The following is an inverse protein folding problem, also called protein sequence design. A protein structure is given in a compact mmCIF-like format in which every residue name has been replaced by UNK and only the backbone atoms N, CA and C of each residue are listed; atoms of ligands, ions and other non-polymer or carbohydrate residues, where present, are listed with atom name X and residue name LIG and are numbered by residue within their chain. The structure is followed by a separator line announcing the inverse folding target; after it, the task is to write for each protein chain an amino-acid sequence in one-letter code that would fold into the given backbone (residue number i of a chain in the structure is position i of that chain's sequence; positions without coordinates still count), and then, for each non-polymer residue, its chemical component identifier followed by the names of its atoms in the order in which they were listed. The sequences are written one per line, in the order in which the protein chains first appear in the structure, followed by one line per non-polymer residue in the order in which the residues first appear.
data_IF_965192507678
#
_entry.id   IF_965192507678
#
_cell.length_a   1.000
_cell.length_b   1.000
_cell.length_c   1.000
_cell.angle_alpha   90.00
_cell.angle_beta   90.00
_cell.angle_gamma   90.00
#
_symmetry.space_group_name_H-M   'P 1'
#
loop_
_entity.id
_entity.type
_entity.pdbx_description
1 polymer ?
#
# COMPACT_ATOMS: atom_id res chain seq x y z
N UNK A 1 21.62 11.77 -4.16
CA UNK A 1 23.32 11.73 -4.21
C UNK A 1 23.39 10.12 -4.06
N UNK A 2 23.75 9.47 -5.10
CA UNK A 2 24.25 7.97 -4.34
C UNK A 2 25.21 7.93 -3.77
N UNK A 3 24.86 7.48 -2.10
CA UNK A 3 25.74 7.21 -1.21
C UNK A 3 27.08 5.85 -1.65
N UNK A 4 28.48 5.80 -1.37
CA UNK A 4 29.15 4.65 -1.40
C UNK A 4 28.91 3.75 0.01
N UNK A 5 29.29 2.64 -0.31
CA UNK A 5 29.77 1.59 1.02
C UNK A 5 30.28 2.62 1.77
N UNK A 6 31.81 2.93 1.61
CA UNK A 6 32.69 3.60 2.21
C UNK A 6 32.04 4.95 3.06
N UNK A 7 30.99 5.62 2.23
CA UNK A 7 30.06 6.48 3.35
C UNK A 7 28.98 6.26 4.43
N UNK A 8 28.68 4.91 3.54
CA UNK A 8 28.01 4.45 5.20
C UNK A 8 28.55 3.55 5.98
N UNK A 9 30.01 2.93 5.89
CA UNK A 9 30.36 2.59 7.11
C UNK A 9 31.16 4.15 7.48
N UNK A 10 31.61 5.11 7.39
CA UNK A 10 32.39 6.23 7.65
C UNK A 10 30.62 6.78 8.96
N UNK A 11 29.70 6.46 8.43
CA UNK A 11 28.13 6.63 8.67
C UNK A 11 28.58 6.34 10.30
N UNK A 12 28.37 4.78 9.94
CA UNK A 12 28.16 3.91 11.38
C UNK A 12 29.05 4.35 12.20
N UNK A 13 30.42 4.01 11.57
CA UNK A 13 31.52 4.25 12.63
C UNK A 13 31.25 5.88 13.75
N UNK A 14 30.69 6.92 13.01
CA UNK A 14 30.49 8.10 13.94
C UNK A 14 29.38 7.87 14.53
N UNK A 15 28.11 7.23 13.83
CA UNK A 15 27.00 7.17 14.60
C UNK A 15 27.09 6.16 16.09
N UNK A 16 27.62 5.00 15.58
CA UNK A 16 27.92 4.51 17.15
C UNK A 16 28.99 4.55 17.94
N UNK A 17 30.02 5.48 17.62
CA UNK A 17 31.45 5.57 18.15
C UNK A 17 32.47 4.29 18.13
N UNK A 18 32.00 3.92 16.79
CA UNK A 18 33.58 3.20 16.63
C UNK A 18 34.55 2.72 15.96
N UNK A 19 35.51 2.34 16.27
CA UNK A 19 36.53 2.52 15.46
C UNK A 19 36.76 1.29 14.82
N UNK A 20 37.82 1.14 14.12
CA UNK A 20 37.98 0.36 12.61
C UNK A 20 37.92 -0.86 13.37
N UNK A 21 39.07 -1.38 14.09
CA UNK A 21 39.36 -2.56 14.97
C UNK A 21 38.28 -2.77 15.87
N UNK A 22 37.33 -2.27 16.07
CA UNK A 22 36.04 -2.36 16.90
C UNK A 22 34.71 -3.02 16.03
N UNK A 23 34.79 -2.42 14.59
CA UNK A 23 33.78 -3.29 14.00
C UNK A 23 34.62 -4.77 13.46
N UNK A 24 35.91 -5.03 13.71
CA UNK A 24 36.51 -5.88 12.85
C UNK A 24 36.64 -7.51 13.91
N UNK A 25 36.45 -7.00 15.39
CA UNK A 25 36.15 -7.35 16.53
C UNK A 25 34.91 -8.12 16.57
N UNK A 26 33.40 -7.06 16.07
CA UNK A 26 32.72 -7.59 16.32
C UNK A 26 31.92 -8.62 14.57
N UNK A 27 33.46 -8.21 13.50
CA UNK A 27 32.94 -8.96 12.98
C UNK A 27 33.42 -10.19 13.10
N UNK A 28 33.97 -10.44 13.61
CA UNK A 28 34.75 -11.76 14.06
C UNK A 28 34.20 -13.17 14.04
N UNK A 29 32.88 -13.05 15.46
CA UNK A 29 32.38 -14.33 15.01
C UNK A 29 31.51 -14.78 13.55
N UNK A 30 31.14 -13.79 12.86
CA UNK A 30 30.44 -14.14 11.63
C UNK A 30 31.08 -14.16 10.31
N UNK A 31 32.81 -13.74 10.63
CA UNK A 31 33.56 -14.27 9.54
C UNK A 31 34.19 -15.54 10.07
N UNK A 32 34.03 -16.18 10.71
CA UNK A 32 33.93 -17.57 11.77
C UNK A 32 33.02 -18.36 11.03
N UNK A 33 31.74 -17.68 10.89
CA UNK A 33 30.53 -18.87 10.82
C UNK A 33 30.52 -19.02 9.01
N UNK A 34 30.60 -17.80 8.71
CA UNK A 34 30.84 -17.83 6.62
C UNK A 34 32.07 -18.20 6.84
N UNK A 35 33.07 -18.68 7.12
CA UNK A 35 34.32 -19.41 6.83
C UNK A 35 35.18 -18.19 5.95
N UNK A 36 35.04 -17.09 6.16
CA UNK A 36 36.05 -15.66 5.55
C UNK A 36 36.71 -15.25 6.50
N UNK A 37 37.76 -14.98 5.90
CA UNK A 37 38.99 -14.38 6.50
C UNK A 37 39.26 -12.62 6.47
N UNK A 38 39.08 -11.84 7.36
CA UNK A 38 38.78 -10.13 7.21
C UNK A 38 39.83 -9.91 8.07
N UNK A 39 40.66 -9.21 7.18
CA UNK A 39 41.83 -8.18 8.15
C UNK A 39 42.07 -7.01 7.99
N UNK A 40 42.30 -6.46 9.43
CA UNK A 40 42.49 -4.91 9.76
C UNK A 40 42.92 -3.88 8.31
N UNK A 41 43.53 -4.77 7.33
CA UNK A 41 43.84 -3.82 6.18
C UNK A 41 42.48 -3.71 5.05
N UNK A 42 41.95 -5.31 5.48
CA UNK A 42 40.49 -5.15 4.00
C UNK A 42 39.63 -4.14 4.79
N UNK A 43 39.52 -3.65 6.42
CA UNK A 43 38.71 -3.29 6.71
C UNK A 43 39.10 -1.06 6.18
N UNK A 44 40.10 -1.30 6.10
CA UNK A 44 40.76 0.05 5.95
C UNK A 44 40.60 0.42 4.54
N UNK A 45 40.78 -0.55 3.12
CA UNK A 45 40.49 -0.41 2.03
C UNK A 45 39.32 -0.14 2.24
N UNK A 46 37.67 -0.86 2.56
CA UNK A 46 36.59 -0.78 2.43
C UNK A 46 36.45 1.07 3.01
N UNK A 47 36.70 1.12 4.16
CA UNK A 47 36.23 2.61 4.60
C UNK A 47 37.37 4.02 3.97
N UNK A 48 38.32 3.89 3.31
CA UNK A 48 38.82 4.31 2.51
C UNK A 48 37.97 4.63 1.40
N UNK A 49 37.52 3.55 0.53
CA UNK A 49 36.43 3.02 -0.29
C UNK A 49 37.44 2.76 -1.50
N UNK A 50 38.49 2.64 -1.65
CA UNK A 50 39.61 1.66 -2.34
C UNK A 50 38.77 0.34 -2.96
N UNK A 51 38.19 -0.43 -2.27
CA UNK A 51 37.70 -1.59 -2.40
C UNK A 51 36.45 -1.67 -2.34
N UNK A 52 35.51 -2.46 -2.80
CA UNK A 52 34.56 -2.59 -2.10
C UNK A 52 34.22 -4.17 -1.74
N UNK A 53 33.54 -4.31 -1.10
CA UNK A 53 33.36 -5.34 -0.09
C UNK A 53 32.89 -6.66 -1.18
N UNK A 54 33.20 -7.68 -0.99
CA UNK A 54 32.39 -8.85 -1.74
C UNK A 54 31.32 -9.38 -0.79
N UNK A 55 30.33 -10.11 -1.42
CA UNK A 55 29.23 -10.48 -0.84
C UNK A 55 29.09 -10.75 -0.03
N UNK A 56 29.86 -12.08 0.81
CA UNK A 56 30.06 -13.13 2.32
C UNK A 56 30.55 -11.70 3.14
N UNK A 57 31.58 -10.40 2.78
CA UNK A 57 32.39 -10.20 3.28
C UNK A 57 31.42 -8.70 3.98
N UNK A 58 30.28 -8.22 2.90
CA UNK A 58 29.38 -7.43 2.95
C UNK A 58 28.64 -8.20 4.37
N UNK A 59 28.12 -9.16 3.74
CA UNK A 59 27.15 -9.96 5.15
C UNK A 59 27.70 -10.16 6.44
N UNK A 60 28.82 -10.84 6.24
CA UNK A 60 29.46 -10.26 8.08
C UNK A 60 29.20 -8.94 8.80
N UNK A 61 29.46 -7.74 7.17
CA UNK A 61 29.87 -6.57 8.22
C UNK A 61 28.31 -6.24 8.65
N UNK A 62 27.31 -6.35 7.57
CA UNK A 62 25.86 -6.12 7.70
C UNK A 62 25.40 -7.06 9.51
N UNK A 63 25.58 -7.94 9.72
CA UNK A 63 25.21 -8.10 10.69
C UNK A 63 25.51 -8.46 11.97
N UNK A 64 27.30 -8.09 11.95
CA UNK A 64 27.91 -7.49 13.28
C UNK A 64 27.88 -6.06 13.39
N UNK A 65 26.75 -5.48 12.34
CA UNK A 65 26.48 -3.84 12.73
C UNK A 65 24.72 -3.85 12.58
N UNK A 66 24.60 -4.71 12.69
CA UNK A 66 22.83 -4.87 12.52
C UNK A 66 22.29 -3.44 11.67
N UNK A 67 22.84 -3.62 10.59
CA UNK A 67 22.70 -2.76 9.32
C UNK A 67 22.14 -3.42 8.47
N UNK A 68 21.71 -3.05 7.60
CA UNK A 68 20.98 -3.69 5.98
C UNK A 68 22.25 -4.03 5.35
N UNK A 69 22.53 -5.05 4.54
CA UNK A 69 23.30 -4.87 3.26
C UNK A 69 23.06 -3.98 2.46
N UNK A 70 21.94 -3.86 1.38
CA UNK A 70 21.43 -2.98 0.66
C UNK A 70 21.45 -1.65 1.29
N UNK A 71 21.67 -1.02 2.74
CA UNK A 71 21.50 0.18 3.00
C UNK A 71 23.57 0.36 2.73
N UNK A 72 23.94 -0.86 3.58
CA UNK A 72 25.36 -0.96 2.97
C UNK A 72 26.04 -0.66 1.83
N UNK A 73 25.11 -1.03 0.80
CA UNK A 73 25.55 -1.01 -0.67
C UNK A 73 25.34 0.66 -1.05
N UNK A 74 24.59 1.20 -0.24
CA UNK A 74 24.56 2.69 -0.60
C UNK A 74 23.33 3.16 -1.31
N UNK A 75 22.09 2.02 -1.36
CA UNK A 75 20.61 2.14 -1.66
C UNK A 75 19.89 3.00 -0.46
N UNK A 76 18.55 3.84 -0.63
CA UNK A 76 17.54 4.35 -0.31
C UNK A 76 16.23 3.40 0.08
N UNK A 77 17.11 2.99 1.43
CA UNK A 77 16.75 2.14 2.48
C UNK A 77 16.77 2.47 3.98
N UNK A 78 16.03 1.50 4.58
CA UNK A 78 16.05 1.96 6.30
C UNK A 78 17.76 0.90 7.09
N UNK A 79 18.63 2.00 7.76
CA UNK A 79 19.43 1.51 8.23
C UNK A 79 19.52 -0.15 8.83
N UNK A 80 18.91 -0.16 9.78
CA UNK A 80 18.64 -1.50 10.41
C UNK A 80 17.98 -2.25 10.13
N UNK A 81 18.46 -3.59 10.18
CA UNK A 81 17.87 -4.70 9.26
C UNK A 81 16.59 -5.15 9.69
N UNK A 82 16.43 -4.69 11.52
CA UNK A 82 14.86 -5.26 12.31
C UNK A 82 14.08 -3.92 12.11
N UNK A 83 13.93 -2.59 10.91
CA UNK A 83 13.40 -1.88 11.38
C UNK A 83 12.46 -2.53 9.84
N UNK A 84 12.81 -3.23 8.83
CA UNK A 84 11.96 -3.89 8.09
C UNK A 84 11.47 -5.01 8.64
N UNK A 85 11.42 -5.92 10.16
CA UNK A 85 10.65 -7.02 10.96
C UNK A 85 9.58 -6.39 11.70
N UNK A 86 9.11 -5.20 11.86
CA UNK A 86 7.91 -4.49 12.09
C UNK A 86 7.43 -4.35 11.25
N UNK A 87 6.96 -4.35 9.59
CA UNK A 87 6.14 -5.04 8.77
C UNK A 87 6.89 -6.44 8.40
N UNK A 88 5.91 -7.21 8.81
CA UNK A 88 5.35 -8.82 8.77
C UNK A 88 5.91 -9.73 9.23
N UNK A 89 6.04 -10.25 10.38
CA UNK A 89 5.49 -11.54 10.83
C UNK A 89 5.05 -12.27 10.42
N UNK A 90 4.05 -12.12 9.20
CA UNK A 90 3.19 -13.22 8.54
C UNK A 90 3.90 -13.42 6.83
N UNK A 91 5.08 -12.25 6.99
CA UNK A 91 5.52 -12.90 5.61
C UNK A 91 6.99 -13.55 5.56
N UNK A 92 7.00 -14.31 6.04
CA UNK A 92 8.27 -15.76 6.26
C UNK A 92 7.58 -16.20 5.39
N UNK A 93 7.63 -15.81 4.30
CA UNK A 93 7.21 -16.87 2.56
C UNK A 93 8.66 -16.71 1.90
N UNK A 94 9.17 -18.23 1.20
CA UNK A 94 9.69 -18.31 0.23
C UNK A 94 9.42 -17.29 -1.19
N UNK A 95 10.70 -16.47 -1.74
CA UNK A 95 10.73 -15.73 -2.81
C UNK A 95 9.20 -16.05 -3.71
N UNK A 96 8.21 -14.69 -3.56
CA UNK A 96 6.93 -14.88 -3.88
C UNK A 96 7.26 -15.29 -5.62
N UNK A 97 6.38 -16.05 -5.81
CA UNK A 97 6.71 -16.61 -7.30
C UNK A 97 6.20 -15.57 -8.43
N UNK A 98 7.20 -14.96 -9.99
CA UNK A 98 6.65 -14.01 -9.96
C UNK A 98 5.35 -13.65 -10.62
N UNK A 99 4.31 -14.32 -10.43
CA UNK A 99 2.93 -14.25 -10.83
C UNK A 99 2.48 -13.61 -9.32
N UNK A 100 2.96 -14.02 -7.76
CA UNK A 100 2.65 -13.18 -6.55
C UNK A 100 2.46 -11.84 -6.74
N UNK A 101 4.07 -11.73 -7.21
CA UNK A 101 4.71 -10.52 -7.37
C UNK A 101 3.52 -9.20 -7.87
N UNK A 102 3.52 -9.89 -9.73
CA UNK A 102 2.33 -9.16 -10.06
C UNK A 102 0.84 -9.39 -9.49
N UNK A 103 0.41 -10.24 -8.67
CA UNK A 103 -0.72 -9.72 -8.34
C UNK A 103 -0.94 -8.87 -6.81
N UNK A 104 0.50 -8.93 -6.12
CA UNK A 104 0.33 -7.66 -5.17
C UNK A 104 0.10 -6.48 -5.77
N UNK A 105 1.63 -5.63 -6.67
CA UNK A 105 1.40 -5.18 -7.87
C UNK A 105 0.03 -4.50 -7.96
N UNK A 106 -0.48 -5.37 -8.93
CA UNK A 106 -1.85 -5.19 -9.21
C UNK A 106 -3.26 -4.99 -8.01
N UNK A 107 -3.20 -5.75 -7.06
CA UNK A 107 -3.85 -5.20 -5.57
C UNK A 107 -3.10 -3.64 -5.33
N UNK A 108 -2.10 -3.73 -5.07
CA UNK A 108 -1.66 -1.62 -4.76
C UNK A 108 -2.03 -0.63 -5.59
N UNK A 109 -2.18 -1.36 -7.46
CA UNK A 109 -2.54 -0.21 -8.20
C UNK A 109 -3.95 -0.29 -7.85
N UNK A 110 -4.99 -0.94 -7.16
CA UNK A 110 -6.45 -1.01 -6.98
C UNK A 110 -6.21 0.06 -6.10
N UNK A 111 -5.85 0.23 -5.45
CA UNK A 111 -5.69 1.42 -4.30
C UNK A 111 -5.62 2.40 -4.43
N UNK A 112 -5.80 3.39 -5.34
CA UNK A 112 -5.11 4.67 -5.81
C UNK A 112 -6.69 5.77 -5.49
N UNK A 113 -6.46 7.02 -5.52
CA UNK A 113 -7.58 8.33 -5.54
C UNK A 113 -8.58 7.67 -4.66
N UNK A 114 -9.70 7.46 -4.32
CA UNK A 114 -10.86 7.76 -3.31
C UNK A 114 -10.57 6.71 -2.72
N UNK A 115 -10.18 5.62 -2.68
CA UNK A 115 -10.33 4.42 -2.74
C UNK A 115 -9.57 4.47 -1.28
N UNK A 116 -8.10 5.18 -1.46
CA UNK A 116 -7.26 5.21 -0.71
C UNK A 116 -7.38 6.27 0.45
N UNK A 117 -8.72 7.55 0.03
CA UNK A 117 -8.60 8.35 1.19
C UNK A 117 -9.98 7.55 2.11
N UNK A 118 -10.52 6.74 1.29
CA UNK A 118 -11.38 5.88 2.63
C UNK A 118 -10.53 5.55 3.73
N UNK A 119 -10.11 4.62 3.49
CA UNK A 119 -9.29 4.06 3.67
C UNK A 119 -8.05 4.86 4.75
N UNK A 120 -7.37 5.85 4.51
CA UNK A 120 -7.36 6.72 5.51
C UNK A 120 -8.23 7.57 6.01
N UNK A 121 -9.26 7.36 6.22
CA UNK A 121 -10.00 8.16 6.48
C UNK A 121 -10.48 7.23 7.89
N UNK A 122 -10.62 6.27 7.60
CA UNK A 122 -11.61 4.64 8.03
C UNK A 122 -10.27 4.54 9.35
N UNK A 123 -8.97 4.62 8.82
CA UNK A 123 -8.21 4.70 9.86
C UNK A 123 -8.16 5.42 11.26
N UNK A 124 -8.42 6.74 10.57
CA UNK A 124 -8.57 7.66 11.84
C UNK A 124 -9.30 7.34 13.11
N UNK A 125 -10.51 7.00 11.89
CA UNK A 125 -11.87 6.66 13.04
C UNK A 125 -11.85 6.16 14.39
N UNK A 126 -12.93 6.39 15.46
CA UNK A 126 -13.01 5.65 16.45
C UNK A 126 -13.67 4.00 16.33
N UNK A 127 -13.68 3.01 17.41
CA UNK A 127 -14.01 1.56 16.77
C UNK A 127 -15.46 1.87 16.55
N UNK A 128 -16.07 2.94 17.60
CA UNK A 128 -17.80 2.59 17.16
C UNK A 128 -17.88 3.57 16.02
N UNK A 129 -16.96 4.55 15.26
CA UNK A 129 -17.59 5.16 14.02
C UNK A 129 -16.84 4.15 12.67
N UNK A 130 -16.06 3.50 13.10
CA UNK A 130 -15.78 2.30 11.78
C UNK A 130 -16.70 1.17 12.06
N UNK A 131 -17.46 0.72 12.97
CA UNK A 131 -18.61 0.07 12.64
C UNK A 131 -19.81 0.75 12.42
N UNK A 132 -20.31 2.08 11.79
CA UNK A 132 -21.47 2.98 11.54
C UNK A 132 -20.70 3.17 9.86
N UNK A 133 -19.02 2.78 9.57
CA UNK A 133 -18.98 3.39 8.74
C UNK A 133 -19.24 1.94 7.50
N UNK A 134 -18.73 1.15 8.41
CA UNK A 134 -19.77 -0.53 7.71
C UNK A 134 -20.87 -0.78 7.07
N UNK A 135 -21.82 0.06 8.34
CA UNK A 135 -23.11 -0.13 8.64
C UNK A 135 -23.98 0.93 7.09
N UNK A 136 -23.30 1.77 6.95
CA UNK A 136 -23.65 2.76 6.11
C UNK A 136 -23.02 2.27 4.67
N UNK A 137 -22.43 1.86 4.39
CA UNK A 137 -21.65 1.32 3.21
C UNK A 137 -22.65 -0.02 2.73
N UNK A 138 -22.82 -0.66 3.66
CA UNK A 138 -24.05 -2.38 3.39
C UNK A 138 -25.41 -1.38 3.28
N UNK A 139 -26.20 -0.35 3.90
CA UNK A 139 -27.11 0.55 3.63
C UNK A 139 -27.33 0.48 2.11
N UNK A 140 -25.78 1.34 2.24
CA UNK A 140 -26.26 1.97 0.99
C UNK A 140 -25.64 0.59 -0.57
N UNK A 141 -25.62 -0.05 -0.63
CA UNK A 141 -25.09 -1.18 -1.55
C UNK A 141 -26.66 -2.15 -1.62
N UNK A 142 -27.23 -2.07 -0.60
CA UNK A 142 -28.50 -2.61 -0.19
C UNK A 142 -29.31 -1.58 -1.53
N UNK A 143 -29.54 -0.18 -1.14
CA UNK A 143 -30.38 0.50 -1.62
C UNK A 143 -29.97 0.55 -3.35
N UNK A 144 -28.91 -0.03 -3.57
CA UNK A 144 -28.57 0.06 -4.96
C UNK A 144 -28.84 -1.17 -5.98
N UNK A 145 -28.83 -1.68 -5.06
CA UNK A 145 -29.11 -3.31 -5.36
C UNK A 145 -31.00 -3.57 -5.52
N UNK A 146 -31.56 -3.15 -4.73
CA UNK A 146 -33.34 -2.39 -4.40
C UNK A 146 -33.28 -1.65 -5.66
N UNK A 147 -32.95 -0.44 -6.18
CA UNK A 147 -33.34 0.65 -6.92
C UNK A 147 -33.05 -0.57 -8.37
N UNK A 148 -31.97 -1.30 -8.31
CA UNK A 148 -31.83 -2.01 -9.77
C UNK A 148 -32.35 -3.04 -10.22
N UNK A 149 -33.39 -3.83 -9.11
CA UNK A 149 -34.57 -4.77 -8.87
C UNK A 149 -35.62 -3.98 -9.34
N UNK A 150 -36.45 -2.75 -9.00
CA UNK A 150 -37.10 -2.32 -9.43
C UNK A 150 -37.56 -1.73 -10.71
N UNK A 151 -35.97 -1.21 -10.96
CA UNK A 151 -35.92 -1.00 -12.83
C UNK A 151 -36.40 -1.69 -13.73
N UNK A 152 -35.69 -3.39 -13.07
CA UNK A 152 -36.44 -4.42 -13.81
C UNK A 152 -37.75 -4.79 -13.60
N UNK A 153 -38.51 -4.73 -13.26
CA UNK A 153 -39.82 -4.22 -12.45
C UNK A 153 -40.46 -3.63 -13.14
N UNK A 154 -40.07 -2.66 -13.81
CA UNK A 154 -40.80 -1.62 -14.56
C UNK A 154 -41.53 -2.09 -15.71
N UNK A 155 -42.48 -2.11 -15.37
CA UNK A 155 -44.14 -2.52 -16.74
C UNK A 155 -43.89 -2.04 -17.90
N UNK A 156 -43.71 -2.25 -18.70
CA UNK A 156 -43.60 -1.70 -20.16
C UNK A 156 -45.17 -0.93 -20.02
N UNK A 157 -45.41 0.32 -19.52
CA UNK A 157 -46.91 0.82 -19.17
C UNK A 157 -47.59 0.31 -20.69
N UNK A 158 -48.29 -0.42 -20.92
CA UNK A 158 -49.24 -0.46 -22.49
C UNK A 158 -49.87 0.42 -22.00
N UNK A 159 -50.08 1.90 -22.12
CA UNK A 159 -50.76 2.83 -22.51
C UNK A 159 -50.26 3.83 -23.29
N UNK A 160 -49.99 3.53 -24.58
CA UNK A 160 -51.04 4.32 -25.70
C UNK A 160 -51.51 3.58 -26.45
N UNK A 161 -53.45 3.70 -25.91
CA UNK A 161 -54.08 2.97 -27.29
C UNK A 161 -54.04 3.54 -28.25
N UNK A 162 -53.54 3.53 -29.43
CA UNK A 162 -53.00 3.93 -30.51
C UNK A 162 -54.65 4.14 -31.45
N UNK A 163 -55.13 3.40 -31.05
CA UNK A 163 -56.89 3.13 -31.69
C UNK A 163 -57.78 4.37 -31.46
N UNK A 164 -57.72 5.13 -30.07
CA UNK A 164 -59.12 6.61 -30.30
C UNK A 164 -58.07 7.65 -30.58
N UNK A 165 -58.37 8.27 -31.45
CA UNK A 165 -58.01 9.54 -31.74
C UNK A 165 -58.32 10.64 -29.94
N UNK A 166 -58.05 10.76 -28.64
CA UNK A 166 -58.48 11.52 -27.42
C UNK A 166 -57.60 12.82 -27.49
N UNK A 167 -57.88 13.48 -29.12
CA UNK A 167 -57.04 14.95 -29.27
C UNK A 167 -57.51 15.90 -29.15
N UNK A 168 -58.85 16.21 -28.61
CA UNK A 168 -59.85 17.08 -28.85
C UNK A 168 -61.38 17.13 -27.74
N UNK A 169 -61.31 16.15 -27.03
CA UNK A 169 -62.67 16.31 -26.09
C UNK A 169 -62.31 16.18 -24.74
N UNK A 170 -61.21 15.54 -24.34
CA UNK A 170 -60.78 15.25 -22.67
C UNK A 170 -60.26 16.77 -22.20
N UNK A 171 -59.85 17.26 -22.80
CA UNK A 171 -58.80 18.50 -22.58
C UNK A 171 -60.00 19.68 -22.42
N UNK A 172 -60.91 19.53 -22.98
CA UNK A 172 -61.83 21.07 -23.05
C UNK A 172 -63.06 20.98 -21.34
N UNK A 173 -62.88 19.56 -21.07
CA UNK A 173 -64.64 19.64 -19.94
C UNK A 173 -64.21 19.98 -18.63
N UNK A 174 -62.63 20.18 -18.36
CA UNK A 174 -62.49 19.62 -16.96
C UNK A 174 -61.73 21.44 -16.75
N UNK A 175 -61.62 22.19 -17.72
CA UNK A 175 -61.30 23.94 -17.35
C UNK A 175 -62.46 24.38 -17.18
N UNK A 176 -63.60 24.13 -18.34
CA UNK A 176 -65.26 24.48 -18.12
C UNK A 176 -66.26 24.64 -17.20
N UNK A 177 -65.83 23.38 -15.94
CA UNK A 177 -66.16 23.16 -14.63
C UNK A 177 -65.79 24.46 -13.59
N UNK A 178 -64.31 24.51 -13.77
CA UNK A 178 -64.10 25.49 -12.73
C UNK A 178 -64.86 27.10 -13.09
N UNK A 179 -65.12 27.74 -13.92
CA UNK A 179 -65.24 28.53 -14.38
C UNK A 179 -67.00 29.26 -13.92
N UNK A 180 -67.75 28.42 -13.67
CA UNK A 180 -69.19 28.26 -13.90
C UNK A 180 -69.78 29.63 -12.47
N UNK A 181 -70.62 30.62 -13.11
CA UNK A 181 -71.06 31.73 -11.95
C UNK A 181 -72.42 31.49 -11.31
N UNK A 182 -72.59 30.52 -11.85
CA UNK A 182 -74.30 29.93 -11.13
C UNK A 182 -74.17 28.85 -9.80
N UNK A 183 -72.88 28.71 -9.47
CA UNK A 183 -72.70 27.92 -8.74
C UNK A 183 -72.83 28.83 -6.79
#
# INVERSE_FOLDING_TARGET
MKTTTSARLKEVMRLYNLRQIDILKKAEPYCKELGIKMGRNDLSQYVSGKVLPGQEKLTALSQALNVSETWLMGYDVPMNATDWTQYDENCIGKEASDDTLAKIAQNVEKFHGNQKRLIDNYNQLSDTNKKKVVNYSDNLLAIQKMEEEQYHLMPDAAHERTDIDTEELSAKHDDDIMDDPNF
#
